data_IF_818523062099
#
_entry.id   IF_818523062099
#
_cell.length_a   1.000
_cell.length_b   1.000
_cell.length_c   1.000
_cell.angle_alpha   90.00
_cell.angle_beta   90.00
_cell.angle_gamma   90.00
#
_symmetry.space_group_name_H-M   'P 1'
#
loop_
_entity.id
_entity.type
_entity.pdbx_description
1 polymer ?
#
# COMPACT_ATOMS: atom_id res chain seq x y z
N UNK A 1 -5.47 15.45 14.38
CA UNK A 1 -4.60 14.09 14.13
C UNK A 1 -4.79 14.35 13.01
N UNK A 2 -2.99 13.95 12.13
CA UNK A 2 -3.34 13.69 10.59
C UNK A 2 -4.32 12.26 9.95
N UNK A 3 -5.03 12.78 8.84
CA UNK A 3 -5.75 11.86 8.31
C UNK A 3 -4.91 11.33 7.06
N UNK A 4 -4.62 9.98 7.07
CA UNK A 4 -3.92 9.69 5.79
C UNK A 4 -4.44 8.08 5.25
N UNK A 5 -4.63 8.85 3.97
CA UNK A 5 -5.57 7.79 2.98
C UNK A 5 -4.75 7.12 2.64
N UNK A 6 -4.68 6.12 2.84
CA UNK A 6 -3.55 4.79 1.85
C UNK A 6 -4.60 4.00 0.80
N UNK A 7 -3.56 4.03 -0.34
CA UNK A 7 -4.20 3.63 -1.41
C UNK A 7 -3.42 2.72 -2.21
N UNK A 8 -4.31 1.30 -2.40
CA UNK A 8 -3.22 0.37 -2.82
C UNK A 8 -3.19 0.52 -4.44
N UNK A 9 -2.05 0.06 -5.54
CA UNK A 9 -1.62 0.36 -6.65
C UNK A 9 -2.98 -0.07 -7.72
N UNK A 10 -3.49 -0.06 -8.70
CA UNK A 10 -3.83 -0.47 -9.43
C UNK A 10 -3.38 -1.79 -9.65
N UNK A 11 -4.47 -2.45 -10.53
CA UNK A 11 -3.85 -3.78 -11.10
C UNK A 11 -2.83 -3.51 -12.05
N UNK A 12 -1.74 -4.82 -12.03
CA UNK A 12 -0.73 -4.69 -12.09
C UNK A 12 -0.22 -5.34 -13.54
N UNK A 13 0.33 -5.14 -14.67
CA UNK A 13 0.42 -5.87 -16.09
C UNK A 13 0.99 -7.53 -15.88
N UNK A 14 1.82 -7.56 -15.04
CA UNK A 14 2.26 -8.77 -14.66
C UNK A 14 2.03 -9.30 -13.18
N UNK A 15 2.35 -10.42 -13.01
CA UNK A 15 1.97 -11.26 -11.50
C UNK A 15 3.66 -11.02 -10.90
N UNK A 16 3.69 -11.74 -9.81
CA UNK A 16 4.73 -11.72 -8.57
C UNK A 16 5.76 -12.96 -9.32
N UNK A 17 5.50 -13.69 -10.16
CA UNK A 17 6.10 -14.73 -10.95
C UNK A 17 6.11 -14.22 -12.22
N UNK A 18 6.15 -12.94 -12.47
CA UNK A 18 6.66 -12.81 -13.96
C UNK A 18 7.73 -11.74 -14.33
N UNK A 19 7.41 -11.06 -13.30
CA UNK A 19 8.32 -9.57 -13.06
C UNK A 19 8.68 -8.67 -11.49
N UNK A 20 9.55 -8.21 -11.34
CA UNK A 20 9.79 -8.02 -10.00
C UNK A 20 9.42 -6.62 -9.98
N UNK A 21 9.39 -5.24 -10.96
CA UNK A 21 8.51 -4.24 -10.98
C UNK A 21 7.67 -3.79 -12.39
N UNK A 22 6.47 -4.90 -12.52
CA UNK A 22 5.66 -4.49 -13.21
C UNK A 22 5.00 -2.76 -13.08
N UNK A 23 4.71 -2.37 -14.40
CA UNK A 23 3.89 -0.96 -14.29
C UNK A 23 2.11 -1.97 -14.40
N UNK A 24 1.07 -0.44 -14.45
CA UNK A 24 -0.28 -1.07 -14.54
C UNK A 24 -0.53 -1.55 -15.65
N UNK A 25 -1.36 -2.75 -15.90
CA UNK A 25 -2.38 -3.01 -16.90
C UNK A 25 -3.10 -2.21 -16.93
N UNK A 26 -3.99 -2.14 -18.28
CA UNK A 26 -4.97 -1.09 -18.93
C UNK A 26 -6.16 -1.07 -17.67
N UNK A 27 -6.73 -2.25 -17.53
CA UNK A 27 -7.45 -1.91 -16.01
C UNK A 27 -7.28 -1.14 -14.91
N UNK A 28 -5.47 -1.47 -14.55
CA UNK A 28 -5.18 -0.90 -13.29
C UNK A 28 -4.98 0.84 -13.69
N UNK A 29 -4.95 1.24 -14.92
CA UNK A 29 -4.66 3.32 -15.64
C UNK A 29 -6.21 3.43 -15.41
N UNK A 30 -7.26 2.37 -15.79
CA UNK A 30 -8.84 2.99 -15.40
C UNK A 30 -8.69 3.43 -13.58
N UNK A 31 -8.19 2.20 -13.18
CA UNK A 31 -8.63 1.80 -11.78
C UNK A 31 -8.18 3.00 -11.15
N UNK A 32 -6.59 3.42 -11.37
CA UNK A 32 -5.63 4.59 -10.83
C UNK A 32 -6.59 6.15 -11.66
N UNK A 33 -7.35 6.40 -12.61
CA UNK A 33 -8.11 7.47 -13.23
C UNK A 33 -9.10 7.54 -11.99
N UNK A 34 -10.35 6.34 -11.82
CA UNK A 34 -11.36 6.26 -10.91
C UNK A 34 -11.20 7.28 -9.59
N UNK A 35 -9.78 6.19 -8.83
CA UNK A 35 -9.23 6.62 -7.35
C UNK A 35 -8.81 7.67 -7.28
N UNK A 36 -8.25 8.89 -8.41
CA UNK A 36 -8.00 9.78 -8.10
C UNK A 36 -9.03 10.63 -8.03
N UNK A 37 -10.20 10.59 -9.21
CA UNK A 37 -11.65 11.79 -8.87
C UNK A 37 -12.16 10.68 -7.72
N UNK A 38 -12.03 10.02 -6.74
CA UNK A 38 -12.72 9.57 -5.98
C UNK A 38 -11.91 10.05 -4.44
N UNK A 39 -10.59 10.34 -4.55
CA UNK A 39 -9.73 10.69 -3.82
C UNK A 39 -10.35 12.30 -4.32
N UNK A 40 -9.94 13.41 -4.83
CA UNK A 40 -10.03 14.66 -4.68
C UNK A 40 -11.62 14.94 -4.93
N UNK A 41 -12.65 14.27 -4.90
CA UNK A 41 -14.18 14.37 -4.31
C UNK A 41 -14.18 14.65 -2.37
N UNK A 42 -13.50 14.00 -2.01
CA UNK A 42 -13.79 14.27 -0.79
C UNK A 42 -12.53 15.26 -0.02
N UNK A 43 -11.82 15.48 0.05
CA UNK A 43 -11.31 16.76 0.20
C UNK A 43 -9.96 17.42 -0.55
N UNK A 44 -9.47 18.17 0.18
CA UNK A 44 -8.88 19.65 -0.18
C UNK A 44 -7.08 19.11 -0.72
N UNK A 45 -6.51 19.09 -1.65
CA UNK A 45 -5.19 18.71 -2.05
C UNK A 45 -4.17 19.32 -0.92
N UNK A 46 -3.76 17.91 -0.70
CA UNK A 46 -2.68 17.38 0.49
C UNK A 46 -1.44 16.75 0.11
N UNK A 47 -0.22 16.48 0.80
CA UNK A 47 0.92 16.08 -0.14
C UNK A 47 0.55 14.39 -0.22
N UNK A 48 1.41 13.94 -1.76
CA UNK A 48 1.00 12.95 -2.39
C UNK A 48 2.17 12.13 -1.87
N UNK A 49 2.57 11.14 -1.21
CA UNK A 49 3.56 10.11 -1.34
C UNK A 49 3.48 8.84 -1.97
N UNK A 50 4.31 8.22 -2.47
CA UNK A 50 4.42 6.79 -2.92
C UNK A 50 5.67 6.10 -2.96
N UNK A 51 5.59 4.41 -2.65
CA UNK A 51 6.16 4.16 -2.90
C UNK A 51 7.05 3.80 -4.47
N UNK A 52 8.30 3.55 -4.04
CA UNK A 52 9.15 3.62 -5.46
C UNK A 52 8.69 2.72 -6.61
N UNK A 53 8.05 1.90 -6.67
CA UNK A 53 7.80 0.86 -7.80
C UNK A 53 6.65 1.28 -8.23
N UNK A 54 6.93 1.18 -9.36
CA UNK A 54 6.07 1.89 -10.64
C UNK A 54 4.76 1.66 -10.67
N UNK A 55 3.86 0.70 -10.11
CA UNK A 55 2.73 0.45 -10.16
C UNK A 55 1.71 1.45 -9.00
N UNK A 56 2.37 1.76 -8.36
CA UNK A 56 2.13 2.77 -7.36
C UNK A 56 2.39 4.20 -7.83
N UNK A 57 3.62 4.30 -8.62
CA UNK A 57 3.79 5.82 -9.01
C UNK A 57 3.34 6.31 -10.10
N UNK A 58 2.57 5.16 -10.95
CA UNK A 58 1.52 5.41 -11.85
C UNK A 58 0.09 5.17 -11.50
N UNK A 59 -0.15 4.72 -10.10
CA UNK A 59 -1.04 4.86 -9.62
C UNK A 59 -2.15 6.18 -8.73
N UNK A 60 -0.63 6.73 -8.62
CA UNK A 60 -0.49 8.55 -7.74
C UNK A 60 -0.83 8.90 -9.50
N UNK A 61 -0.04 9.05 -10.05
CA UNK A 61 0.37 10.36 -11.06
C UNK A 61 -1.20 10.68 -11.31
N UNK A 62 -2.34 10.19 -12.18
CA UNK A 62 -3.72 11.06 -12.19
C UNK A 62 -4.30 11.69 -10.96
N UNK A 63 -4.02 11.59 -10.19
CA UNK A 63 -4.04 12.82 -8.73
C UNK A 63 -3.41 13.68 -8.53
N UNK A 64 -2.07 13.43 -8.50
CA UNK A 64 -0.81 14.30 -8.78
C UNK A 64 -0.93 15.65 -10.36
N UNK A 65 -1.55 15.15 -11.07
CA UNK A 65 -2.33 15.97 -12.25
C UNK A 65 -3.27 16.56 -11.46
N UNK A 66 -4.06 16.43 -11.20
CA UNK A 66 -5.71 16.79 -10.91
C UNK A 66 -5.03 17.90 -9.67
N UNK A 67 -4.15 18.10 -8.76
CA UNK A 67 -4.07 18.61 -7.68
C UNK A 67 -2.84 19.47 -8.68
N UNK A 68 -2.11 19.57 -9.41
CA UNK A 68 -1.18 20.36 -9.68
C UNK A 68 -0.08 19.99 -8.38
N UNK A 69 0.53 18.56 -7.95
CA UNK A 69 1.16 18.12 -7.00
C UNK A 69 2.33 17.37 -7.55
N UNK A 70 3.61 17.65 -6.69
CA UNK A 70 4.58 16.62 -7.21
C UNK A 70 4.35 15.25 -6.21
N UNK A 71 4.63 13.98 -6.76
CA UNK A 71 4.86 12.67 -5.81
C UNK A 71 5.86 12.90 -5.01
N UNK A 72 5.84 12.81 -3.79
CA UNK A 72 7.00 12.31 -3.12
C UNK A 72 7.83 10.90 -2.74
N UNK A 73 8.56 10.13 -3.65
CA UNK A 73 8.68 8.58 -3.28
C UNK A 73 9.48 8.72 -1.71
N UNK A 74 8.35 7.46 -1.32
CA UNK A 74 9.39 7.47 0.15
C UNK A 74 9.54 5.99 0.12
N UNK A 75 10.69 5.30 0.20
CA UNK A 75 11.29 3.51 0.35
C UNK A 75 10.21 3.17 1.18
N UNK A 76 9.85 3.69 2.23
CA UNK A 76 9.38 2.73 3.47
C UNK A 76 8.04 2.35 3.13
N UNK A 77 7.35 2.98 2.31
CA UNK A 77 5.90 2.53 1.32
C UNK A 77 6.08 1.24 0.48
N UNK A 78 7.14 0.74 0.26
CA UNK A 78 7.62 -0.70 -0.84
C UNK A 78 6.26 -1.72 -0.22
N UNK A 79 6.76 -2.62 -1.18
CA UNK A 79 5.84 -3.99 -1.21
C UNK A 79 7.25 -4.35 -0.27
N UNK A 80 6.23 -5.89 0.55
CA UNK A 80 6.92 -6.56 1.35
C UNK A 80 8.16 -7.13 0.89
N UNK A 81 9.92 -7.05 1.48
CA UNK A 81 10.42 -7.77 0.59
C UNK A 81 10.60 -9.07 0.87
N UNK A 82 10.41 -9.91 -0.50
CA UNK A 82 11.07 -11.27 -0.73
C UNK A 82 12.90 -11.58 -0.42
N UNK A 83 12.79 -12.59 0.52
CA UNK A 83 13.74 -13.33 0.64
C UNK A 83 14.65 -13.88 -0.45
N UNK A 84 13.90 -13.87 -1.58
CA UNK A 84 14.59 -14.93 -2.70
C UNK A 84 14.84 -13.34 -3.76
N UNK A 85 15.28 -14.12 -4.74
CA UNK A 85 15.09 -12.72 -6.59
C UNK A 85 14.63 -13.88 -7.68
N UNK A 86 14.02 -15.05 -7.09
CA UNK A 86 13.82 -16.19 -8.03
C UNK A 86 12.49 -16.13 -7.80
N UNK A 87 12.09 -15.41 -9.19
CA UNK A 87 10.30 -15.30 -9.31
C UNK A 87 9.17 -16.15 -8.86
N UNK A 88 9.59 -17.33 -8.90
CA UNK A 88 8.67 -18.56 -8.87
C UNK A 88 8.77 -18.73 -7.02
N UNK A 89 9.63 -18.41 -6.75
CA UNK A 89 10.27 -19.31 -5.31
C UNK A 89 9.42 -17.78 -4.64
N UNK A 90 9.70 -16.69 -5.39
CA UNK A 90 8.60 -15.06 -4.71
C UNK A 90 7.12 -15.80 -4.43
N UNK A 91 7.05 -16.12 -5.43
CA UNK A 91 5.44 -16.57 -5.24
C UNK A 91 4.89 -17.24 -4.13
N UNK A 92 5.72 -18.45 -4.38
CA UNK A 92 5.33 -19.50 -3.29
C UNK A 92 5.44 -18.84 -2.02
N UNK A 93 6.71 -18.08 -1.64
CA UNK A 93 6.61 -17.88 -0.24
C UNK A 93 5.53 -16.62 0.04
N UNK A 94 5.39 -15.63 -0.92
CA UNK A 94 4.75 -14.78 -0.31
C UNK A 94 2.89 -15.52 -0.18
N UNK A 95 2.93 -16.46 -0.97
CA UNK A 95 1.48 -17.32 -0.69
C UNK A 95 1.65 -17.72 0.35
N UNK A 96 2.55 -18.66 1.07
CA UNK A 96 2.83 -18.65 2.67
C UNK A 96 2.52 -17.67 3.37
N UNK A 97 3.43 -16.62 3.23
CA UNK A 97 3.76 -15.74 4.19
C UNK A 97 1.98 -15.12 4.50
N UNK A 98 1.46 -14.65 3.32
CA UNK A 98 -0.29 -14.56 3.59
C UNK A 98 -1.05 -14.95 4.41
N UNK A 99 -0.57 -16.76 4.70
CA UNK A 99 -0.96 -17.73 5.29
C UNK A 99 -1.11 -16.99 6.82
N UNK A 100 0.03 -16.94 7.22
CA UNK A 100 1.10 -16.81 8.61
C UNK A 100 0.68 -15.65 9.48
N UNK A 101 1.95 -15.42 10.28
CA UNK A 101 1.84 -14.37 11.35
C UNK A 101 3.10 -14.18 11.12
N UNK A 102 3.51 -12.27 11.37
CA UNK A 102 4.41 -11.86 11.73
C UNK A 102 5.58 -12.34 12.52
N UNK A 103 5.12 -13.29 13.53
CA UNK A 103 5.90 -13.75 14.34
C UNK A 103 6.94 -15.03 14.08
N UNK A 104 6.42 -15.19 12.44
CA UNK A 104 7.00 -16.25 12.06
C UNK A 104 7.50 -15.53 10.66
N UNK A 105 8.39 -14.74 10.50
CA UNK A 105 8.80 -13.86 9.32
C UNK A 105 10.26 -13.33 9.91
N UNK A 106 11.03 -13.43 9.25
CA UNK A 106 12.51 -13.19 8.91
C UNK A 106 12.33 -11.35 9.87
N UNK A 107 13.99 -10.95 9.97
CA UNK A 107 14.49 -10.09 10.93
C UNK A 107 14.16 -8.73 9.33
N UNK A 108 14.63 -9.32 8.50
CA UNK A 108 14.17 -7.74 7.19
C UNK A 108 12.77 -7.77 7.32
N UNK A 109 11.83 -8.82 7.20
CA UNK A 109 10.27 -8.24 7.51
C UNK A 109 10.04 -7.42 8.25
N UNK A 110 10.33 -8.02 9.60
CA UNK A 110 10.00 -7.02 10.69
C UNK A 110 10.92 -5.58 10.91
N UNK A 111 11.69 -4.85 10.00
CA UNK A 111 12.48 -3.98 10.37
C UNK A 111 11.32 -3.63 9.57
N UNK A 112 11.12 -3.78 7.69
CA UNK A 112 10.14 -3.72 6.94
C UNK A 112 8.96 -2.96 7.69
N UNK A 113 8.45 -3.93 8.09
CA UNK A 113 6.77 -3.01 8.74
C UNK A 113 7.11 -2.51 9.77
N UNK A 114 8.01 -2.16 10.56
CA UNK A 114 8.24 -0.87 11.72
C UNK A 114 8.65 0.49 10.94
N UNK A 115 9.57 -0.05 9.55
CA UNK A 115 9.90 1.25 8.95
C UNK A 115 8.46 1.72 8.33
N UNK A 116 7.16 1.19 7.93
CA UNK A 116 6.03 1.80 7.71
C UNK A 116 5.27 2.43 9.06
N UNK A 117 5.22 1.92 9.92
CA UNK A 117 4.86 2.44 11.20
C UNK A 117 5.22 3.98 11.13
N UNK A 118 7.01 3.92 11.30
CA UNK A 118 7.29 5.14 11.54
C UNK A 118 7.20 6.13 10.81
N UNK A 119 7.35 5.84 8.96
CA UNK A 119 7.12 6.71 8.41
C UNK A 119 5.59 7.75 8.52
N UNK A 120 4.72 6.60 8.24
CA UNK A 120 3.47 7.08 9.27
C UNK A 120 3.41 8.19 9.96
N UNK A 121 4.50 7.55 11.75
CA UNK A 121 4.29 8.70 12.42
C UNK A 121 5.01 10.16 11.85
N UNK A 122 6.19 9.92 11.01
CA UNK A 122 6.76 10.85 10.68
C UNK A 122 5.94 12.07 9.47
N UNK A 123 5.25 11.65 9.48
CA UNK A 123 3.98 12.54 8.61
C UNK A 123 3.60 13.96 8.99
N UNK A 124 3.64 15.20 8.89
CA UNK A 124 3.21 16.13 9.66
C UNK A 124 2.32 16.47 9.47
N UNK A 125 1.36 16.25 8.74
CA UNK A 125 -0.07 16.64 8.27
C UNK A 125 -0.96 14.86 7.86
N UNK A 126 -2.22 15.95 6.84
CA UNK A 126 -3.15 14.89 6.27
C UNK A 126 -1.94 14.63 4.57
N UNK A 127 -2.31 13.61 4.32
CA UNK A 127 -1.81 13.30 3.01
C UNK A 127 -2.35 11.61 2.40
N UNK A 128 -2.11 11.45 1.22
CA UNK A 128 -2.33 10.57 0.27
C UNK A 128 -1.40 10.17 0.22
N UNK A 129 -1.11 8.10 -0.02
CA UNK A 129 0.25 7.07 0.17
C UNK A 129 -0.11 6.48 -0.66
N UNK A 130 0.07 6.10 -1.45
CA UNK A 130 0.13 5.46 -2.67
C UNK A 130 0.77 3.73 -2.02
N UNK A 131 0.76 2.87 -1.99
CA UNK A 131 1.30 1.84 -1.71
C UNK A 131 0.59 0.31 -2.05
N UNK A 132 1.27 -0.79 -1.48
CA UNK A 132 1.31 -2.13 -2.04
C UNK A 132 -0.36 -3.01 -0.28
N UNK A 133 -0.40 -3.87 -0.86
CA UNK A 133 -1.39 -5.04 -0.47
C UNK A 133 -1.09 -5.53 1.17
N UNK A 134 0.22 -5.79 0.81
CA UNK A 134 0.42 -6.50 2.38
C UNK A 134 1.11 -4.94 3.27
N UNK A 135 2.05 -3.81 3.02
CA UNK A 135 1.63 -2.56 3.70
C UNK A 135 0.58 -2.14 4.15
N UNK A 136 -0.89 -2.20 3.48
CA UNK A 136 -1.44 -1.60 3.93
C UNK A 136 -1.68 -2.89 5.41
N UNK A 137 -2.05 -3.94 5.05
CA UNK A 137 -2.29 -5.36 5.46
C UNK A 137 -1.12 -4.55 7.21
N UNK A 138 -0.14 -4.51 7.21
CA UNK A 138 0.79 -4.27 8.22
C UNK A 138 0.34 -2.91 9.28
N UNK A 139 -0.35 -1.62 8.56
CA UNK A 139 -0.75 -0.88 9.18
C UNK A 139 -2.20 -1.25 9.87
N UNK A 140 -2.79 -1.94 9.56
CA UNK A 140 -4.25 -2.52 9.48
C UNK A 140 -4.16 -3.20 11.21
N UNK A 141 -3.02 -4.44 10.99
CA UNK A 141 -2.89 -5.13 11.95
C UNK A 141 -1.83 -4.22 12.94
N UNK A 142 -1.21 -3.32 12.75
CA UNK A 142 -0.85 -2.92 13.85
C UNK A 142 -2.08 -1.92 14.82
N UNK A 143 -2.98 -1.33 13.82
CA UNK A 143 -3.92 -0.56 14.56
C UNK A 143 -4.90 -1.59 15.27
N UNK A 144 -5.19 -3.03 14.48
CA UNK A 144 -6.12 -3.56 15.69
C UNK A 144 -5.68 -4.54 16.53
N UNK A 145 -3.69 -4.61 16.47
CA UNK A 145 -3.38 -5.85 17.28
C UNK A 145 -3.34 -6.81 16.92
N UNK A 146 -3.84 -7.35 15.49
CA UNK A 146 -3.51 -8.59 14.82
C UNK A 146 -1.93 -8.84 14.24
N UNK A 147 -1.58 -10.14 14.30
CA UNK A 147 -0.59 -10.70 14.05
C UNK A 147 -0.77 -11.32 12.53
N UNK A 148 -1.63 -11.53 12.40
CA UNK A 148 -1.94 -11.73 10.59
C UNK A 148 -0.95 -10.85 9.53
N UNK A 149 -0.56 -11.24 8.84
CA UNK A 149 0.05 -10.38 7.57
C UNK A 149 -1.09 -10.46 6.77
N UNK A 150 -2.31 -11.31 6.87
CA UNK A 150 -3.42 -11.16 6.03
C UNK A 150 -4.80 -10.76 6.81
N UNK A 151 -4.81 -9.25 7.23
CA UNK A 151 -5.99 -8.87 7.88
C UNK A 151 -7.61 -8.33 7.07
N UNK A 152 -7.11 -8.08 5.42
CA UNK A 152 -8.35 -7.73 4.84
C UNK A 152 -7.46 -7.80 3.49
N UNK A 153 -8.59 -8.66 2.49
CA UNK A 153 -8.47 -8.50 1.23
C UNK A 153 -9.00 -7.17 0.71
N UNK A 154 -7.64 -6.31 0.90
CA UNK A 154 -7.84 -4.39 -0.01
C UNK A 154 -7.53 -5.19 -1.36
N UNK A 155 -8.97 -4.83 -2.14
CA UNK A 155 -8.94 -4.65 -3.12
C UNK A 155 -7.88 -3.25 -3.95
N UNK A 156 -7.66 -3.37 -5.31
CA UNK A 156 -7.07 -2.49 -5.88
C UNK A 156 -7.61 -1.50 -6.34
N UNK A 157 -6.85 0.01 -5.90
CA UNK A 157 -7.10 0.77 -5.90
C UNK A 157 -8.39 1.30 -4.77
N UNK A 158 -8.46 0.45 -4.06
CA UNK A 158 -9.29 0.71 -2.32
C UNK A 158 -8.63 1.72 -1.59
N UNK A 159 -9.19 2.38 -0.93
CA UNK A 159 -8.96 3.22 0.10
C UNK A 159 -9.23 3.58 1.47
N UNK A 160 -7.88 2.97 2.28
CA UNK A 160 -8.18 3.09 3.67
C UNK A 160 -7.70 4.14 4.62
N UNK A 161 -8.35 4.25 5.34
CA UNK A 161 -8.18 6.16 6.06
C UNK A 161 -7.83 5.48 7.12
N UNK A 162 -6.84 6.40 7.67
CA UNK A 162 -6.52 6.19 9.22
C UNK A 162 -5.85 7.64 9.79
N UNK A 163 -5.72 7.37 11.04
CA UNK A 163 -5.69 8.71 12.07
C UNK A 163 -4.51 7.97 12.68
N UNK A 164 -3.14 9.31 12.77
CA UNK A 164 -2.15 9.17 13.41
C UNK A 164 -1.27 10.11 14.47
N UNK A 165 -1.52 9.93 15.64
CA UNK A 165 -1.54 10.39 16.72
C UNK A 165 -0.62 9.52 17.84
N UNK A 166 0.66 10.64 18.22
CA UNK A 166 1.69 10.10 18.92
C UNK A 166 1.92 8.61 19.05
N UNK A 167 2.29 8.38 17.75
CA UNK A 167 2.75 6.80 17.58
C UNK A 167 1.14 6.04 18.11
N UNK A 168 0.20 6.22 17.77
CA UNK A 168 -0.85 5.35 17.31
C UNK A 168 -1.35 5.62 16.29
N UNK A 169 -1.93 4.12 15.85
CA UNK A 169 -2.33 4.11 14.47
C UNK A 169 -3.85 3.75 15.09
N UNK A 170 -5.33 4.52 14.53
CA UNK A 170 -6.33 4.46 14.43
C UNK A 170 -7.46 3.95 13.28
N UNK A 171 -8.01 3.12 12.40
CA UNK A 171 -8.25 2.78 11.38
C UNK A 171 -10.07 4.02 11.48
N UNK A 172 -9.68 4.64 10.77
CA UNK A 172 -11.51 5.48 10.33
C UNK A 172 -12.01 4.77 9.33
N UNK A 173 -11.36 4.47 8.06
CA UNK A 173 -12.76 3.44 7.79
C UNK A 173 -11.66 2.27 6.87
N UNK A 174 -11.61 1.17 6.59
CA UNK A 174 -11.66 0.23 5.55
C UNK A 174 -11.26 0.61 4.54
N UNK A 175 -10.58 -0.06 3.47
CA UNK A 175 -11.05 -0.05 1.86
C UNK A 175 -11.80 -1.30 1.64
N UNK A 176 -12.08 -0.89 -0.02
CA UNK A 176 -13.27 -1.89 -0.30
C UNK A 176 -12.52 -3.34 -0.16
N UNK A 177 -13.15 -4.62 0.26
CA UNK A 177 -12.40 -5.58 -0.07
C UNK A 177 -12.81 -6.48 -1.33
N UNK A 178 -11.92 -6.81 -2.03
CA UNK A 178 -12.10 -7.68 -3.29
C UNK A 178 -11.53 -9.11 -3.14
N UNK A 179 -11.71 -10.06 -4.51
CA UNK A 179 -11.43 -11.04 -4.14
C UNK A 179 -9.53 -10.81 -5.13
N UNK A 180 -8.70 -10.27 -4.66
CA UNK A 180 -7.34 -10.42 -4.98
C UNK A 180 -7.01 -12.37 -5.49
N UNK A 181 -7.03 -12.82 -6.64
CA UNK A 181 -6.29 -13.48 -6.96
C UNK A 181 -4.83 -13.29 -6.78
N UNK A 182 -4.21 -13.81 -5.94
CA UNK A 182 -2.40 -13.56 -6.23
C UNK A 182 -2.65 -14.45 -7.33
N UNK A 183 -1.74 -14.11 -8.68
CA UNK A 183 -1.22 -14.67 -9.83
C UNK A 183 0.07 -14.24 -9.79
#
# INVERSE_FOLDING_TARGET
>A
MPLITLVRHGQAAAGWNEEVDPGLSPLGERQALIAADAVAAVGDPVPIVSSPLKRAQETARPLARRWDRAVRIDPAFTEIPSPTTDLAERAEWLAAAMSGTWAEQGEVQARWRQGIVDALGALDGDAVVFTHFAAINVVLGHALGDDRLLVSDVDHCARTVIEVAHGRIRVVSFGSEGRTELR
#
